data_IF_628049093858
#
_entry.id   IF_628049093858
#
_cell.length_a   1.000
_cell.length_b   1.000
_cell.length_c   1.000
_cell.angle_alpha   90.00
_cell.angle_beta   90.00
_cell.angle_gamma   90.00
#
_symmetry.space_group_name_H-M   'P 1'
#
loop_
_entity.id
_entity.type
_entity.pdbx_description
1 polymer ?
#
# COMPACT_ATOMS: atom_id res chain seq x y z
N UNK A 1 -14.35 -31.29 -9.56
CA UNK A 1 -15.43 -29.76 -9.98
C UNK A 1 -14.08 -28.97 -9.03
N UNK A 2 -13.80 -27.47 -9.41
CA UNK A 2 -13.14 -27.12 -8.04
C UNK A 2 -14.08 -26.24 -7.73
N UNK A 3 -14.43 -26.32 -6.25
CA UNK A 3 -15.81 -25.82 -5.40
C UNK A 3 -15.79 -24.34 -5.77
N UNK A 4 -15.77 -23.40 -6.50
CA UNK A 4 -15.96 -21.69 -6.63
C UNK A 4 -16.88 -21.27 -5.01
N UNK A 5 -16.36 -21.22 -4.15
CA UNK A 5 -16.44 -20.68 -3.11
C UNK A 5 -16.81 -19.22 -3.15
N UNK A 6 -18.62 -18.90 -3.41
CA UNK A 6 -18.61 -17.22 -3.59
C UNK A 6 -17.75 -16.32 -2.79
N UNK A 7 -17.10 -17.09 -1.57
CA UNK A 7 -16.80 -15.67 -0.50
C UNK A 7 -15.24 -15.78 -1.49
N UNK A 8 -14.34 -16.74 -2.22
CA UNK A 8 -13.41 -16.83 -1.96
C UNK A 8 -13.18 -15.74 -4.01
N UNK A 9 -14.35 -15.53 -4.07
CA UNK A 9 -14.27 -14.88 -5.52
C UNK A 9 -14.02 -13.17 -5.26
N UNK A 10 -15.12 -12.85 -4.21
CA UNK A 10 -15.58 -11.82 -3.37
C UNK A 10 -14.30 -11.40 -2.40
N UNK A 11 -13.66 -11.99 -1.90
CA UNK A 11 -11.63 -11.60 -1.51
C UNK A 11 -11.19 -11.31 -2.36
N UNK A 12 -11.21 -12.29 -3.87
CA UNK A 12 -10.25 -11.46 -4.31
C UNK A 12 -10.48 -10.40 -5.40
N UNK A 13 -11.76 -9.96 -5.34
CA UNK A 13 -12.33 -8.78 -6.17
C UNK A 13 -11.58 -7.42 -5.12
N UNK A 14 -12.07 -7.72 -3.99
CA UNK A 14 -12.09 -6.93 -2.81
C UNK A 14 -10.46 -6.41 -2.61
N UNK A 15 -9.41 -7.79 -2.95
CA UNK A 15 -7.87 -7.16 -2.56
C UNK A 15 -7.49 -7.07 -4.39
N UNK A 16 -8.24 -6.85 -5.05
CA UNK A 16 -7.84 -6.44 -6.43
C UNK A 16 -7.77 -4.70 -6.26
N UNK A 17 -9.00 -4.42 -5.92
CA UNK A 17 -9.73 -3.31 -5.95
C UNK A 17 -9.05 -2.33 -4.78
N UNK A 18 -8.31 -3.22 -3.58
CA UNK A 18 -7.61 -2.15 -2.76
C UNK A 18 -6.11 -1.89 -3.32
N UNK A 19 -5.25 -3.15 -3.67
CA UNK A 19 -4.09 -2.84 -4.81
C UNK A 19 -4.74 -1.69 -5.59
N UNK A 20 -5.27 -1.46 -6.40
CA UNK A 20 -5.48 -0.13 -7.49
C UNK A 20 -5.76 0.93 -6.17
N UNK A 21 -6.43 0.62 -5.09
CA UNK A 21 -6.82 1.96 -4.71
C UNK A 21 -5.34 2.67 -4.00
N UNK A 22 -4.47 1.73 -3.38
CA UNK A 22 -2.92 2.41 -3.18
C UNK A 22 -2.16 2.62 -4.06
N UNK A 23 -2.81 2.18 -5.18
CA UNK A 23 -1.90 2.50 -6.19
C UNK A 23 -1.80 3.95 -6.63
N UNK A 24 -3.16 4.15 -6.88
CA UNK A 24 -4.02 5.86 -7.06
C UNK A 24 -3.28 6.61 -6.02
N UNK A 25 -2.86 6.26 -5.36
CA UNK A 25 -2.80 6.68 -3.56
C UNK A 25 -1.08 7.11 -3.60
N UNK A 26 -0.54 5.92 -3.88
CA UNK A 26 0.94 6.16 -3.69
C UNK A 26 1.86 6.99 -5.02
N UNK A 27 1.10 6.61 -6.21
CA UNK A 27 1.40 7.11 -7.39
C UNK A 27 1.24 8.56 -7.68
N UNK A 28 0.34 9.04 -7.25
CA UNK A 28 0.04 10.44 -7.25
C UNK A 28 1.63 11.20 -6.06
N UNK A 29 2.42 10.62 -5.52
CA UNK A 29 3.60 11.12 -4.94
C UNK A 29 4.11 12.29 -5.58
N UNK A 30 3.92 12.00 -6.91
CA UNK A 30 5.35 12.97 -8.14
C UNK A 30 4.27 14.03 -8.19
N UNK A 31 3.03 14.23 -8.02
CA UNK A 31 2.65 15.66 -8.72
C UNK A 31 2.52 16.31 -6.91
N UNK A 32 1.93 15.36 -6.00
CA UNK A 32 2.37 15.93 -4.39
C UNK A 32 4.35 16.23 -4.27
N UNK A 33 5.19 16.09 -4.62
CA UNK A 33 7.01 16.40 -4.93
C UNK A 33 6.81 17.74 -5.40
N UNK A 34 6.26 17.97 -6.66
CA UNK A 34 6.50 18.86 -7.24
C UNK A 34 5.53 20.45 -6.48
N UNK A 35 4.46 20.13 -5.87
CA UNK A 35 3.94 21.12 -5.08
C UNK A 35 4.51 21.54 -3.95
N UNK A 36 4.95 20.23 -3.27
CA UNK A 36 6.03 20.76 -1.73
C UNK A 36 6.94 21.16 -2.04
N UNK A 37 7.65 20.65 -3.34
CA UNK A 37 8.96 21.73 -3.56
C UNK A 37 9.10 23.18 -3.67
N UNK A 38 7.84 23.16 -4.31
CA UNK A 38 7.79 25.03 -4.76
C UNK A 38 7.40 25.80 -3.27
N UNK A 39 6.52 24.92 -2.37
CA UNK A 39 5.60 25.96 -1.55
C UNK A 39 6.85 25.83 -0.05
N UNK A 40 7.95 24.65 0.07
CA UNK A 40 8.87 25.09 1.00
C UNK A 40 10.44 25.14 0.47
N UNK A 41 10.30 25.36 -0.74
CA UNK A 41 11.55 26.04 -1.52
C UNK A 41 12.83 24.68 -1.18
N UNK A 42 12.25 23.60 -1.22
CA UNK A 42 13.18 22.20 -0.71
C UNK A 42 13.74 22.15 -1.82
N UNK A 43 15.37 21.73 -1.71
CA UNK A 43 16.52 21.09 -3.03
C UNK A 43 15.65 19.63 -3.38
N UNK A 44 16.87 19.60 -4.84
CA UNK A 44 16.35 18.56 -5.62
C UNK A 44 16.60 16.63 -4.45
N UNK A 45 17.58 17.03 -3.20
CA UNK A 45 17.90 16.13 -2.37
C UNK A 45 17.34 15.87 -1.40
N UNK A 46 16.23 17.00 -0.84
CA UNK A 46 15.31 16.85 0.06
C UNK A 46 13.93 16.18 -0.66
N UNK A 47 13.65 16.69 -1.49
CA UNK A 47 12.46 16.24 -2.29
C UNK A 47 12.69 14.82 -2.55
N UNK A 48 13.71 14.41 -2.78
CA UNK A 48 13.64 12.34 -2.98
C UNK A 48 13.36 12.00 -1.87
N UNK A 49 13.74 12.43 -0.69
CA UNK A 49 13.38 11.65 0.65
C UNK A 49 11.99 11.34 0.44
N UNK A 50 10.98 12.03 -0.08
CA UNK A 50 10.00 11.74 -0.38
C UNK A 50 9.08 10.93 -1.24
N UNK A 51 9.83 10.42 -1.92
CA UNK A 51 9.93 9.36 -2.37
C UNK A 51 10.54 7.89 -1.58
N UNK A 52 12.07 8.35 -1.90
CA UNK A 52 12.91 6.95 -1.01
C UNK A 52 12.34 6.66 0.86
N UNK A 53 11.85 7.29 1.30
CA UNK A 53 12.04 7.40 2.44
C UNK A 53 10.14 6.18 3.02
N UNK A 54 9.39 6.25 2.28
CA UNK A 54 7.93 5.55 2.09
C UNK A 54 8.50 4.23 1.50
N UNK A 55 9.18 4.39 0.24
CA UNK A 55 9.59 3.10 -0.23
C UNK A 55 10.48 1.83 0.93
N UNK A 56 11.50 2.88 1.55
CA UNK A 56 11.58 2.08 2.57
C UNK A 56 11.14 2.07 3.84
N UNK A 57 10.27 2.36 4.02
CA UNK A 57 8.92 2.22 4.84
C UNK A 57 8.49 0.40 4.47
N UNK A 58 7.87 0.84 3.07
CA UNK A 58 7.27 -0.46 2.15
C UNK A 58 8.24 -1.99 2.43
N UNK A 59 9.45 -1.63 2.55
CA UNK A 59 10.12 -2.51 2.24
C UNK A 59 10.66 -3.21 4.06
N UNK A 60 10.84 -2.34 4.75
CA UNK A 60 11.28 -2.44 6.25
C UNK A 60 9.56 -3.24 6.87
N UNK A 61 8.62 -2.60 6.98
CA UNK A 61 7.43 -3.04 7.03
C UNK A 61 7.22 -4.65 6.75
N UNK A 62 7.46 -5.04 5.11
CA UNK A 62 7.47 -6.47 4.42
C UNK A 62 8.81 -7.51 5.34
N UNK A 63 9.45 -6.59 5.55
CA UNK A 63 10.75 -7.74 6.17
C UNK A 63 10.30 -7.68 8.06
N UNK A 64 10.28 -6.95 8.39
CA UNK A 64 10.10 -7.29 10.20
C UNK A 64 9.30 -7.17 10.27
N UNK A 65 7.58 -6.55 10.01
CA UNK A 65 6.52 -6.93 10.07
C UNK A 65 5.64 -7.95 9.60
N UNK A 66 6.55 -8.75 8.69
CA UNK A 66 5.75 -9.82 8.26
C UNK A 66 4.99 -10.96 9.12
N UNK A 67 5.42 -10.77 10.14
CA UNK A 67 5.09 -12.25 10.73
C UNK A 67 3.94 -11.64 11.64
N UNK A 68 3.71 -10.37 11.74
CA UNK A 68 1.86 -9.73 11.96
C UNK A 68 0.71 -10.60 11.34
N UNK A 69 0.73 -10.75 10.02
CA UNK A 69 -0.50 -11.27 9.24
C UNK A 69 -0.12 -13.42 9.83
N UNK A 70 1.05 -13.31 10.39
CA UNK A 70 0.70 -14.85 11.02
C UNK A 70 -0.03 -14.84 12.83
N UNK A 71 0.88 -13.72 13.64
CA UNK A 71 -0.05 -13.68 14.55
C UNK A 71 -1.05 -12.82 14.79
N UNK A 72 -1.73 -12.14 14.08
CA UNK A 72 -3.14 -11.42 14.27
C UNK A 72 -3.73 -11.73 13.69
N UNK A 73 -3.32 -12.49 12.43
CA UNK A 73 -3.92 -13.31 11.41
C UNK A 73 -4.33 -12.40 10.30
N UNK A 74 -4.83 -12.69 9.30
CA UNK A 74 -4.90 -11.83 7.63
C UNK A 74 -5.36 -10.17 7.97
N UNK A 75 -7.21 -10.48 8.16
CA UNK A 75 -8.06 -9.27 8.13
C UNK A 75 -7.61 -8.28 9.28
N UNK A 76 -7.72 -8.84 10.99
CA UNK A 76 -6.90 -7.44 11.78
C UNK A 76 -5.80 -7.22 10.82
N UNK A 77 -4.59 -7.63 10.51
CA UNK A 77 -3.43 -7.00 9.67
C UNK A 77 -3.88 -5.87 8.37
N UNK A 78 -4.70 -6.34 7.59
CA UNK A 78 -5.37 -5.61 6.50
C UNK A 78 -5.48 -4.72 7.06
N UNK A 79 -6.69 -4.47 8.12
CA UNK A 79 -7.10 -3.38 8.94
C UNK A 79 -6.51 -2.36 9.28
N UNK A 80 -5.44 -2.93 9.97
CA UNK A 80 -4.72 -2.20 10.82
C UNK A 80 -3.70 -0.93 9.32
N UNK A 81 -3.36 -1.41 8.29
CA UNK A 81 -2.42 -1.41 7.37
C UNK A 81 -3.71 0.27 6.51
N UNK A 82 -4.79 -0.15 6.61
CA UNK A 82 -5.69 0.29 5.94
C UNK A 82 -5.94 1.45 7.15
N UNK A 83 -6.03 1.36 8.72
CA UNK A 83 -6.68 2.49 9.25
C UNK A 83 -5.25 3.15 9.38
N UNK A 84 -3.96 2.80 9.46
CA UNK A 84 -2.92 3.93 9.51
C UNK A 84 -2.66 4.46 8.61
N UNK A 85 -2.72 3.86 6.89
CA UNK A 85 -2.92 4.74 6.00
C UNK A 85 -3.70 5.85 5.62
N UNK A 86 -4.82 5.63 6.25
CA UNK A 86 -5.98 6.74 6.05
C UNK A 86 -5.53 7.07 7.10
N UNK A 87 -5.53 7.37 8.27
CA UNK A 87 -5.02 8.10 9.50
C UNK A 87 -3.64 8.86 8.96
N UNK A 88 -2.30 8.44 7.92
CA UNK A 88 -1.20 9.30 7.96
C UNK A 88 -2.16 10.70 6.70
N UNK A 89 -2.85 9.92 5.51
CA UNK A 89 -3.24 10.81 4.85
C UNK A 89 -4.31 12.04 5.68
N UNK A 90 -5.40 11.51 6.62
CA UNK A 90 -6.38 12.46 7.28
C UNK A 90 -4.90 14.01 7.99
N UNK A 91 -4.02 13.39 8.32
CA UNK A 91 -2.92 14.18 8.97
C UNK A 91 -2.01 14.85 8.25
N UNK A 92 -2.12 14.84 6.62
CA UNK A 92 -1.77 15.65 5.71
C UNK A 92 -2.71 16.69 5.74
N UNK A 93 -3.86 16.74 6.13
CA UNK A 93 -4.79 18.21 6.06
C UNK A 93 -3.88 18.91 7.33
N UNK A 94 -3.12 19.08 7.90
CA UNK A 94 -2.82 19.72 9.19
C UNK A 94 -1.27 19.56 9.18
N UNK A 95 -0.60 19.47 8.10
CA UNK A 95 0.97 19.34 7.93
C UNK A 95 1.41 20.60 7.34
N UNK A 96 1.97 21.43 8.24
CA UNK A 96 2.60 23.08 8.16
C UNK A 96 3.89 23.17 7.98
N UNK A 97 4.77 21.95 7.67
CA UNK A 97 6.11 21.90 7.44
C UNK A 97 6.67 20.47 6.73
N UNK A 98 7.76 20.99 5.93
CA UNK A 98 8.20 19.60 5.44
C UNK A 98 8.74 18.50 5.92
N UNK A 99 9.50 18.56 7.15
CA UNK A 99 9.41 17.36 7.95
C UNK A 99 8.11 16.51 8.44
N UNK A 100 7.51 16.94 8.73
CA UNK A 100 6.01 16.32 9.18
C UNK A 100 5.16 15.76 7.38
N UNK A 101 5.70 16.57 6.66
CA UNK A 101 4.79 15.96 5.34
C UNK A 101 5.73 14.68 5.28
N UNK A 102 6.86 15.07 4.94
CA UNK A 102 8.38 13.43 4.90
C UNK A 102 7.67 12.79 5.72
N UNK A 103 7.70 12.83 6.90
CA UNK A 103 7.41 11.96 8.26
C UNK A 103 6.03 10.91 7.71
N UNK A 104 5.10 11.96 7.55
CA UNK A 104 3.46 11.62 7.50
C UNK A 104 3.79 10.38 6.12
N UNK A 105 4.48 10.74 4.86
CA UNK A 105 4.94 9.72 3.87
C UNK A 105 5.16 8.76 4.25
N UNK A 106 6.56 8.73 5.13
CA UNK A 106 7.33 7.80 5.27
C UNK A 106 6.18 6.68 6.26
N UNK A 107 5.22 7.12 7.07
CA UNK A 107 4.17 6.58 7.79
C UNK A 107 3.35 5.82 6.70
N UNK A 108 2.90 6.25 5.70
CA UNK A 108 2.13 5.72 4.66
C UNK A 108 2.84 5.03 4.45
N UNK A 109 4.20 4.66 3.80
CA UNK A 109 4.62 3.61 3.57
C UNK A 109 4.48 2.64 4.30
N UNK A 110 5.25 2.97 5.49
CA UNK A 110 4.72 1.28 6.42
C UNK A 110 3.53 1.18 6.37
N UNK A 111 2.41 1.69 6.14
CA UNK A 111 0.99 1.40 6.56
C UNK A 111 0.44 0.34 4.90
N UNK A 112 1.37 0.68 4.03
CA UNK A 112 1.25 0.06 2.49
C UNK A 112 1.89 -1.05 2.69
N UNK A 113 3.16 -1.13 3.40
CA UNK A 113 3.63 -2.70 3.73
C UNK A 113 3.07 -3.44 4.79
N UNK A 114 2.61 -3.10 5.73
CA UNK A 114 1.74 -3.78 6.81
C UNK A 114 0.27 -4.46 5.91
N UNK A 115 -0.51 -3.74 5.33
CA UNK A 115 -1.15 -3.84 4.09
C UNK A 115 -0.83 -5.01 3.47
N UNK A 116 0.04 -4.68 1.99
CA UNK A 116 0.50 -5.81 0.96
C UNK A 116 1.03 -7.37 2.18
N UNK A 117 2.02 -7.06 3.54
CA UNK A 117 1.80 -8.41 3.84
C UNK A 117 0.74 -9.05 4.56
N UNK A 118 -0.31 -8.58 4.70
CA UNK A 118 -1.56 -9.23 5.00
C UNK A 118 -2.60 -9.35 3.43
N UNK A 119 -2.74 -9.20 2.70
CA UNK A 119 -3.20 -9.22 1.29
C UNK A 119 -2.39 -10.36 0.59
N UNK A 120 -1.29 -10.27 0.16
CA UNK A 120 -0.29 -11.14 -0.12
C UNK A 120 -0.97 -12.75 0.93
N UNK A 121 -0.55 -13.01 1.93
CA UNK A 121 -0.97 -13.72 2.75
C UNK A 121 -2.48 -14.76 2.73
N UNK A 122 -3.32 -13.41 2.80
CA UNK A 122 -4.80 -13.72 2.49
C UNK A 122 -4.64 -14.47 1.17
N UNK A 123 -3.93 -14.24 -0.20
CA UNK A 123 -3.80 -14.42 -1.47
C UNK A 123 -3.32 -16.13 -1.03
N UNK A 124 -2.28 -16.19 -0.36
CA UNK A 124 -2.20 -17.64 -0.40
C UNK A 124 -3.14 -18.72 0.51
N UNK A 125 -3.69 -17.96 1.24
CA UNK A 125 -4.95 -18.87 2.09
C UNK A 125 -5.93 -18.99 1.09
N UNK A 126 -5.99 -18.53 0.11
CA UNK A 126 -7.28 -18.27 -0.78
C UNK A 126 -7.09 -19.01 -1.88
N UNK A 127 -5.99 -19.59 -1.89
CA UNK A 127 -5.31 -19.82 -3.50
C UNK A 127 -5.28 -21.66 -3.35
N UNK A 128 -5.79 -22.70 -3.72
CA UNK A 128 -6.11 -24.10 -3.88
C UNK A 128 -5.06 -24.45 -4.51
N UNK A 129 -4.42 -24.16 -5.50
CA UNK A 129 -2.93 -24.01 -6.45
C UNK A 129 -1.72 -22.92 -6.31
N UNK A 130 -0.82 -23.89 -7.17
CA UNK A 130 0.34 -22.50 -7.78
C UNK A 130 -0.38 -22.10 -8.23
N UNK A 131 -0.75 -22.72 -9.39
CA UNK A 131 -1.25 -22.28 -10.30
C UNK A 131 -2.49 -20.57 -10.73
N UNK A 132 -3.69 -20.82 -9.27
CA UNK A 132 -4.16 -20.36 -9.01
C UNK A 132 -3.64 -18.87 -8.31
N UNK A 133 -2.93 -18.99 -6.99
CA UNK A 133 -1.75 -18.30 -6.79
C UNK A 133 -1.54 -17.65 -7.55
N UNK A 134 -0.56 -17.44 -8.61
CA UNK A 134 0.53 -16.95 -9.10
C UNK A 134 -0.83 -16.15 -10.06
N UNK A 135 -2.04 -16.59 -10.66
CA UNK A 135 -2.94 -16.19 -11.37
C UNK A 135 -3.68 -14.88 -10.36
N UNK A 136 -3.72 -15.17 -9.05
CA UNK A 136 -4.23 -13.82 -8.31
C UNK A 136 -3.41 -13.38 -7.71
N UNK A 137 -2.30 -13.43 -8.05
CA UNK A 137 -0.79 -12.28 -7.07
C UNK A 137 -0.92 -11.59 -8.82
N UNK A 138 -0.52 -12.06 -9.96
CA UNK A 138 -0.24 -11.20 -11.22
C UNK A 138 -1.70 -10.15 -11.25
N UNK A 139 -2.96 -10.85 -10.90
CA UNK A 139 -4.51 -10.14 -11.19
C UNK A 139 -4.12 -8.65 -9.92
N UNK A 140 -3.65 -9.08 -9.17
CA UNK A 140 -3.64 -7.88 -7.82
C UNK A 140 -2.50 -6.68 -8.36
N UNK A 141 -1.42 -7.31 -8.73
CA UNK A 141 -0.26 -6.74 -9.02
C UNK A 141 -0.88 -5.39 -10.85
N UNK A 142 -1.83 -6.39 -11.73
CA UNK A 142 -2.53 -5.67 -12.54
C UNK A 142 -3.22 -4.36 -12.41
N UNK A 143 -3.96 -4.62 -11.30
CA UNK A 143 -5.24 -4.10 -10.60
C UNK A 143 -4.11 -2.48 -9.92
N UNK A 144 -2.96 -2.91 -9.68
CA UNK A 144 -1.91 -1.79 -9.60
C UNK A 144 -1.48 -1.18 -10.27
N UNK A 145 -1.11 -1.68 -11.34
CA UNK A 145 -0.79 -1.12 -12.54
C UNK A 145 -1.74 0.16 -13.14
N UNK A 146 -3.01 -0.73 -13.08
CA UNK A 146 -4.56 0.11 -13.68
C UNK A 146 -4.51 1.37 -12.68
N UNK A 147 -4.42 1.04 -11.21
CA UNK A 147 -4.21 2.58 -10.54
C UNK A 147 -3.47 3.66 -10.80
N UNK A 148 -1.93 2.79 -10.83
CA UNK A 148 -0.83 3.66 -11.01
C UNK A 148 -0.95 4.56 -12.40
N UNK A 149 -1.66 4.31 -13.29
CA UNK A 149 -2.38 5.00 -14.30
C UNK A 149 -3.25 5.99 -14.09
N UNK A 150 -4.50 5.57 -13.54
CA UNK A 150 -5.58 6.80 -13.22
C UNK A 150 -5.39 7.18 -11.55
N UNK A 151 -4.13 7.30 -10.89
CA UNK A 151 -3.62 7.99 -9.81
C UNK A 151 -3.19 8.97 -10.16
N UNK A 152 -2.32 9.92 -10.86
CA UNK A 152 -2.01 10.98 -11.37
C UNK A 152 -2.77 11.32 -12.12
#
# INVERSE_FOLDING_TARGET
MPNHDPSSRIIRWLTYLMFMMFAMTSDSVGEIIKEVKVAFSVTNAQASLMHSLPMLGIALSGLFLGFLADKLGRKPTIIIGLALFGLACYSFLIANDFVLIVSLMSLSGVAVGIFKTGALALIGDISTSTKQHTATMNGAEAFFGVGAIIGP
#
